data_IF_065460180926
#
_entry.id   IF_065460180926
#
_cell.length_a   1.000
_cell.length_b   1.000
_cell.length_c   1.000
_cell.angle_alpha   90.00
_cell.angle_beta   90.00
_cell.angle_gamma   90.00
#
_symmetry.space_group_name_H-M   'P 1'
#
loop_
_entity.id
_entity.type
_entity.pdbx_description
1 polymer ?
#
# COMPACT_ATOMS: atom_id res chain seq x y z
N UNK A 1 9.77 9.20 -8.58
CA UNK A 1 9.74 9.40 -7.12
C UNK A 1 10.36 8.79 -6.50
N UNK A 2 11.27 8.86 -5.35
CA UNK A 2 11.57 8.09 -4.45
C UNK A 2 10.54 8.17 -3.03
N UNK A 3 9.75 6.81 -2.76
CA UNK A 3 8.41 6.60 -2.19
C UNK A 3 8.83 7.73 -0.96
N UNK A 4 7.54 7.89 -0.07
CA UNK A 4 7.81 8.36 1.39
C UNK A 4 8.30 7.23 2.08
N UNK A 5 9.30 7.04 3.23
CA UNK A 5 9.79 5.70 3.68
C UNK A 5 9.53 5.95 5.55
N UNK A 6 8.89 5.36 5.57
CA UNK A 6 8.15 5.56 6.98
C UNK A 6 8.89 4.41 7.92
N UNK A 7 9.22 4.22 9.26
CA UNK A 7 9.64 3.55 10.14
C UNK A 7 8.91 3.33 11.23
N UNK A 8 8.81 2.41 11.55
CA UNK A 8 7.56 1.99 12.70
C UNK A 8 8.79 0.97 13.72
N UNK A 9 8.97 1.39 14.91
CA UNK A 9 9.95 0.64 15.61
C UNK A 9 9.75 0.94 16.87
N UNK A 10 9.72 0.17 17.94
CA UNK A 10 8.89 0.23 19.21
C UNK A 10 10.05 1.09 20.35
N UNK A 11 11.48 1.56 19.32
CA UNK A 11 12.53 2.13 20.11
C UNK A 11 13.28 2.97 19.67
N UNK A 12 12.31 3.99 18.25
CA UNK A 12 12.75 4.94 17.96
C UNK A 12 12.84 6.46 18.81
N UNK A 13 13.57 6.78 19.38
CA UNK A 13 13.64 8.23 19.93
C UNK A 13 13.14 9.29 18.80
N UNK A 14 11.99 10.11 19.51
CA UNK A 14 11.47 11.12 17.87
C UNK A 14 12.01 12.80 18.09
N UNK A 15 13.39 12.71 17.67
CA UNK A 15 14.06 13.70 17.04
C UNK A 15 14.75 13.84 15.96
N UNK A 16 14.00 13.54 15.00
CA UNK A 16 14.31 14.01 13.63
C UNK A 16 15.12 15.36 13.39
N UNK A 17 16.38 15.79 14.10
CA UNK A 17 17.36 16.45 13.70
C UNK A 17 17.86 16.07 12.07
N UNK A 18 18.38 17.08 12.05
CA UNK A 18 19.45 16.96 10.56
C UNK A 18 20.09 15.97 10.67
N UNK A 19 19.69 14.40 10.48
CA UNK A 19 20.28 13.04 10.31
C UNK A 19 20.30 13.15 8.91
N UNK A 20 21.21 13.05 8.04
CA UNK A 20 21.59 12.51 6.62
C UNK A 20 20.81 10.89 6.52
N UNK A 21 20.23 10.47 5.41
CA UNK A 21 19.35 9.55 5.16
C UNK A 21 20.39 8.21 5.50
N UNK A 22 21.95 8.29 5.07
CA UNK A 22 22.94 7.34 5.62
C UNK A 22 22.95 6.90 6.86
N UNK A 23 22.90 8.34 7.59
CA UNK A 23 23.27 7.77 9.28
C UNK A 23 22.02 7.10 9.80
N UNK A 24 20.78 7.30 9.11
CA UNK A 24 19.53 6.72 9.82
C UNK A 24 19.84 5.15 9.28
N UNK A 25 20.03 5.31 7.67
CA UNK A 25 20.30 3.53 7.50
C UNK A 25 21.22 2.71 8.36
N UNK A 26 22.33 3.34 8.51
CA UNK A 26 23.12 2.62 9.73
C UNK A 26 22.55 2.65 10.79
N UNK A 27 21.71 3.12 11.20
CA UNK A 27 21.25 3.07 13.00
C UNK A 27 20.40 1.89 12.50
N UNK A 28 19.52 1.81 11.62
CA UNK A 28 18.28 0.65 11.57
C UNK A 28 19.64 -0.65 11.20
N UNK A 29 20.39 -0.10 10.55
CA UNK A 29 20.99 -1.60 10.63
C UNK A 29 21.83 -1.90 11.82
N UNK A 30 21.79 -1.55 13.26
CA UNK A 30 22.24 -2.03 14.18
C UNK A 30 21.38 -2.20 15.19
N UNK A 31 19.64 -2.09 14.83
CA UNK A 31 18.86 -2.51 15.92
C UNK A 31 18.47 -3.75 16.10
N UNK A 32 18.94 -4.31 17.51
CA UNK A 32 18.78 -5.54 17.58
C UNK A 32 17.26 -6.13 18.30
N UNK A 33 16.47 -4.72 17.79
CA UNK A 33 14.85 -4.85 17.98
C UNK A 33 13.56 -5.09 16.29
N UNK A 34 12.95 -5.69 16.49
CA UNK A 34 11.97 -5.80 15.24
C UNK A 34 11.97 -4.45 14.65
N UNK A 35 11.88 -4.23 13.46
CA UNK A 35 11.41 -3.31 12.86
C UNK A 35 10.84 -2.94 11.52
N UNK A 36 9.59 -2.22 11.12
CA UNK A 36 9.24 -2.25 9.68
C UNK A 36 9.66 -0.93 8.91
N UNK A 37 10.23 -1.16 7.56
CA UNK A 37 10.32 0.02 6.88
C UNK A 37 9.31 -0.50 5.67
N UNK A 38 8.80 0.66 5.27
CA UNK A 38 7.60 1.21 4.46
C UNK A 38 7.99 1.98 3.28
N UNK A 39 8.16 1.94 2.04
CA UNK A 39 8.36 2.66 0.99
C UNK A 39 6.75 3.06 0.07
N UNK A 40 6.47 3.80 0.81
CA UNK A 40 5.00 3.82 -0.12
C UNK A 40 5.10 4.78 -1.73
N UNK A 41 4.22 4.14 -2.63
CA UNK A 41 4.27 5.21 -3.50
C UNK A 41 6.15 4.80 -4.29
N UNK A 42 6.73 3.72 -4.08
CA UNK A 42 8.33 3.66 -4.53
C UNK A 42 8.40 3.74 -5.87
N UNK A 43 8.05 4.59 -7.17
CA UNK A 43 8.09 4.35 -8.20
C UNK A 43 9.51 5.15 -8.99
N UNK A 44 10.48 4.73 -7.83
CA UNK A 44 11.70 5.43 -8.47
C UNK A 44 12.43 3.90 -9.13
N UNK A 45 13.36 4.04 -9.63
CA UNK A 45 14.59 2.87 -10.27
C UNK A 45 14.63 2.43 -9.21
N UNK A 46 15.16 0.87 -9.19
CA UNK A 46 15.41 -0.27 -8.59
C UNK A 46 16.49 -0.29 -8.02
N UNK A 47 17.67 0.68 -8.89
CA UNK A 47 18.39 1.10 -7.88
C UNK A 47 18.53 1.79 -7.01
N UNK A 48 17.80 2.89 -7.12
CA UNK A 48 17.19 4.12 -6.14
C UNK A 48 17.17 3.67 -5.15
N UNK A 49 15.87 2.43 -4.72
CA UNK A 49 15.56 1.61 -3.61
C UNK A 49 16.54 0.81 -2.95
N UNK A 50 17.26 0.07 -3.66
CA UNK A 50 18.62 -0.62 -3.10
C UNK A 50 19.91 0.18 -2.00
N UNK A 51 20.02 1.35 -3.10
CA UNK A 51 20.65 2.47 -1.77
C UNK A 51 20.27 2.68 -0.86
N UNK A 52 18.84 2.74 -1.01
CA UNK A 52 17.84 3.00 0.51
C UNK A 52 17.68 2.15 1.64
N UNK A 53 17.30 0.52 0.86
CA UNK A 53 17.10 -0.18 1.64
C UNK A 53 18.63 -0.35 2.80
N UNK A 54 17.99 -0.85 4.45
CA UNK A 54 18.44 -1.05 5.45
C UNK A 54 19.32 -2.07 5.22
N UNK A 55 20.40 -2.43 5.65
CA UNK A 55 20.32 -3.55 6.32
C UNK A 55 20.22 -4.11 7.50
N UNK A 56 20.65 -5.22 7.67
CA UNK A 56 20.34 -5.07 9.42
C UNK A 56 19.65 -7.20 9.28
N UNK A 57 19.24 -7.91 10.43
CA UNK A 57 18.20 -9.11 11.06
C UNK A 57 17.33 -8.94 11.40
N UNK A 58 16.73 -8.04 11.58
CA UNK A 58 15.36 -7.89 12.54
C UNK A 58 14.51 -6.90 11.61
N UNK A 59 14.60 -6.68 10.36
CA UNK A 59 13.75 -5.71 9.81
C UNK A 59 12.59 -6.27 8.79
N UNK A 60 11.96 -6.25 8.49
CA UNK A 60 10.92 -6.21 7.15
C UNK A 60 10.65 -5.19 6.84
N UNK A 61 10.55 -5.11 5.80
CA UNK A 61 10.80 -4.23 4.55
C UNK A 61 9.06 -4.21 3.46
N UNK A 62 8.16 -3.53 3.43
CA UNK A 62 6.98 -3.42 2.59
C UNK A 62 7.43 -2.47 1.85
N UNK A 63 7.14 -2.82 0.52
CA UNK A 63 6.89 -1.68 -0.46
C UNK A 63 5.57 -1.67 -1.14
N UNK A 64 5.07 -0.18 -1.67
CA UNK A 64 4.01 -0.51 -2.78
C UNK A 64 4.74 0.31 -3.90
N UNK A 65 4.45 0.08 -5.33
CA UNK A 65 4.33 0.62 -6.00
C UNK A 65 3.94 0.32 -7.46
N UNK A 66 3.51 1.51 -8.37
CA UNK A 66 2.86 1.12 -9.58
C UNK A 66 3.74 0.60 -10.74
N UNK A 67 5.24 0.40 -10.34
CA UNK A 67 5.84 -0.46 -11.58
C UNK A 67 6.21 -1.95 -11.45
N UNK A 68 5.86 -2.32 -12.14
CA UNK A 68 5.66 -4.05 -12.30
C UNK A 68 7.33 -4.29 -12.01
N UNK A 69 7.70 -4.00 -12.93
CA UNK A 69 9.30 -4.12 -12.58
C UNK A 69 10.22 -4.04 -11.42
N UNK A 70 9.79 -3.52 -10.25
CA UNK A 70 10.32 -3.42 -8.82
C UNK A 70 9.78 -4.87 -8.73
N UNK A 71 9.17 -5.91 -9.16
CA UNK A 71 9.07 -7.51 -8.52
C UNK A 71 10.58 -8.11 -9.40
N UNK A 72 11.11 -7.41 -10.07
CA UNK A 72 12.23 -7.93 -10.21
C UNK A 72 13.76 -8.49 -9.48
N UNK A 73 13.42 -6.99 -8.30
CA UNK A 73 14.43 -7.08 -6.80
C UNK A 73 13.97 -7.68 -5.79
N UNK A 74 13.03 -8.25 -5.83
CA UNK A 74 12.43 -9.25 -4.41
C UNK A 74 12.24 -10.55 -5.11
N UNK A 75 12.16 -11.44 -4.34
CA UNK A 75 11.37 -13.19 -5.03
C UNK A 75 9.94 -12.88 -5.13
N UNK A 76 9.64 -13.97 -6.20
CA UNK A 76 8.21 -13.71 -6.49
C UNK A 76 7.14 -13.95 -5.75
N UNK A 77 7.80 -15.12 -4.43
CA UNK A 77 7.06 -15.04 -3.29
C UNK A 77 6.72 -14.14 -2.72
N UNK A 78 7.40 -12.80 -2.82
CA UNK A 78 7.09 -11.49 -1.69
C UNK A 78 6.92 -10.30 -2.59
N UNK A 79 6.01 -11.33 -3.81
CA UNK A 79 5.62 -10.04 -4.87
C UNK A 79 4.20 -10.63 -5.16
N UNK A 80 3.29 -9.41 -4.62
CA UNK A 80 2.10 -9.54 -4.82
C UNK A 80 1.41 -8.49 -5.62
N UNK A 81 1.02 -8.60 -6.77
CA UNK A 81 0.25 -7.76 -7.53
C UNK A 81 -1.48 -7.69 -6.80
N UNK A 82 -1.64 -6.50 -6.99
CA UNK A 82 -3.05 -6.03 -5.89
C UNK A 82 -3.72 -6.08 -7.62
N UNK A 83 -4.96 -6.33 -7.64
CA UNK A 83 -5.77 -6.59 -9.13
C UNK A 83 -7.21 -6.03 -8.88
N UNK A 84 -8.30 -5.96 -10.19
CA UNK A 84 -9.38 -5.22 -9.28
C UNK A 84 -10.17 -6.24 -8.21
N UNK A 85 -10.97 -5.67 -7.74
CA UNK A 85 -12.03 -6.54 -6.92
C UNK A 85 -13.05 -7.49 -7.53
N UNK A 86 -12.96 -8.52 -6.53
CA UNK A 86 -14.42 -9.38 -6.99
C UNK A 86 -15.67 -8.52 -7.14
N UNK A 87 -16.60 -9.08 -7.86
CA UNK A 87 -17.87 -8.39 -8.12
C UNK A 87 -18.63 -8.16 -6.22
N UNK A 88 -18.41 -9.44 -5.72
CA UNK A 88 -19.02 -8.74 -4.52
C UNK A 88 -18.53 -8.04 -3.70
N UNK A 89 -17.32 -7.89 -3.77
CA UNK A 89 -16.47 -6.79 -2.71
C UNK A 89 -16.34 -5.70 -3.35
N UNK A 90 -16.65 -5.45 -4.62
CA UNK A 90 -17.39 -4.49 -5.42
C UNK A 90 -18.47 -3.71 -4.68
N UNK A 91 -19.40 -4.90 -5.00
CA UNK A 91 -21.04 -4.10 -4.44
C UNK A 91 -20.87 -3.88 -3.39
N UNK A 92 -20.16 -4.68 -2.41
CA UNK A 92 -20.42 -4.39 -0.73
C UNK A 92 -19.87 -3.04 -0.57
N UNK A 93 -18.85 -2.47 -1.50
CA UNK A 93 -17.82 -1.39 -0.95
C UNK A 93 -19.01 -0.19 -2.01
N UNK A 94 -19.16 -0.51 -3.00
CA UNK A 94 -20.66 0.34 -3.36
C UNK A 94 -21.87 0.41 -2.69
N UNK A 95 -22.16 -0.12 -1.61
CA UNK A 95 -23.31 0.29 -0.61
C UNK A 95 -23.01 0.64 0.31
N UNK A 96 -21.40 -0.03 0.99
CA UNK A 96 -21.28 0.83 1.78
C UNK A 96 -21.01 2.19 1.99
N UNK A 97 -19.99 2.15 0.90
CA UNK A 97 -19.90 4.01 0.23
C UNK A 97 -20.80 4.88 0.40
N UNK A 98 -22.27 4.07 -0.12
CA UNK A 98 -23.64 4.82 -0.70
C UNK A 98 -24.93 4.83 1.07
N UNK A 99 -23.80 4.42 2.31
CA UNK A 99 -24.51 4.19 3.53
C UNK A 99 -25.88 3.37 3.12
N UNK A 100 -25.40 2.50 2.48
CA UNK A 100 -26.93 1.59 2.37
C UNK A 100 -26.77 -0.04 2.99
N UNK A 101 -27.18 -0.39 4.07
CA UNK A 101 -27.29 -1.14 5.18
C UNK A 101 -27.87 -2.49 5.18
N UNK A 102 -29.20 -2.38 4.53
CA UNK A 102 -30.45 -3.43 3.77
C UNK A 102 -30.84 -3.34 2.49
N UNK A 103 -29.95 -3.39 1.26
CA UNK A 103 -30.66 -2.88 -0.24
C UNK A 103 -31.46 -4.34 -0.27
N UNK A 104 -32.55 -3.46 -0.97
CA UNK A 104 -33.26 -4.56 -1.53
C UNK A 104 -32.97 -5.21 -3.28
N UNK A 105 -34.06 -6.06 -3.55
CA UNK A 105 -33.04 -6.72 -5.16
C UNK A 105 -32.73 -5.46 -5.73
N UNK A 106 -33.55 -4.61 -5.81
CA UNK A 106 -33.41 -3.32 -7.02
C UNK A 106 -32.36 -2.90 -6.76
N UNK A 107 -31.63 -2.15 -5.35
CA UNK A 107 -30.46 -1.74 -5.12
C UNK A 107 -29.33 -2.53 -5.34
N UNK A 108 -29.24 -3.96 -5.22
CA UNK A 108 -28.28 -4.90 -5.59
C UNK A 108 -28.16 -5.39 -6.91
N UNK A 109 -29.15 -5.58 -7.84
CA UNK A 109 -28.97 -5.12 -8.98
C UNK A 109 -28.26 -3.63 -9.55
N UNK A 110 -28.80 -2.97 -9.29
CA UNK A 110 -28.29 -1.07 -9.71
C UNK A 110 -26.52 -1.09 -8.88
N UNK A 111 -26.27 -1.54 -7.78
CA UNK A 111 -24.98 -1.92 -7.28
C UNK A 111 -24.15 -2.58 -8.35
N UNK A 112 -24.58 -3.89 -8.69
CA UNK A 112 -23.79 -4.78 -9.50
C UNK A 112 -23.44 -4.34 -10.66
N UNK A 113 -24.51 -3.66 -11.53
CA UNK A 113 -24.19 -2.77 -12.57
C UNK A 113 -23.11 -1.58 -12.38
N UNK A 114 -23.90 -0.97 -11.41
CA UNK A 114 -22.42 0.71 -11.61
C UNK A 114 -21.46 0.08 -11.40
N UNK A 115 -21.02 -1.30 -10.56
CA UNK A 115 -19.57 -1.66 -10.22
C UNK A 115 -19.27 -2.22 -11.56
N UNK A 116 -19.94 -3.13 -12.16
CA UNK A 116 -19.62 -3.39 -13.45
C UNK A 116 -18.95 -2.38 -14.92
N UNK A 117 -19.79 -0.93 -14.27
CA UNK A 117 -19.49 0.35 -15.29
C UNK A 117 -18.13 0.82 -14.53
N UNK A 118 -17.91 0.87 -13.37
CA UNK A 118 -16.38 1.06 -12.81
C UNK A 118 -15.74 0.15 -12.82
N UNK A 119 -15.56 -0.90 -13.37
CA UNK A 119 -14.39 -1.95 -13.76
C UNK A 119 -14.64 -2.83 -12.20
N UNK A 120 -15.08 -2.47 -11.37
CA UNK A 120 -14.49 -3.11 -10.33
C UNK A 120 -13.16 -2.64 -9.37
N UNK A 121 -13.17 -1.08 -9.94
CA UNK A 121 -11.93 -0.17 -9.55
C UNK A 121 -11.97 0.15 -7.64
N UNK A 122 -11.55 -0.27 -6.91
CA UNK A 122 -11.96 0.22 -5.78
C UNK A 122 -12.30 1.80 -5.16
N UNK A 123 -11.40 2.34 -5.92
CA UNK A 123 -11.45 4.17 -5.70
C UNK A 123 -12.60 4.17 -6.19
N UNK A 124 -12.48 3.94 -7.85
CA UNK A 124 -13.95 4.48 -8.73
C UNK A 124 -14.95 4.37 -8.33
N UNK A 125 -15.20 3.00 -7.23
CA UNK A 125 -16.35 2.66 -6.74
C UNK A 125 -16.72 3.09 -5.25
N UNK A 126 -16.14 3.38 -4.66
CA UNK A 126 -15.65 4.33 -3.21
C UNK A 126 -16.26 6.27 -3.92
N UNK A 127 -15.85 6.25 -4.78
CA UNK A 127 -16.17 8.05 -5.37
C UNK A 127 -17.57 7.71 -5.77
N UNK A 128 -18.15 6.87 -6.77
CA UNK A 128 -19.39 6.86 -6.88
C UNK A 128 -20.39 6.81 -5.80
N UNK A 129 -20.16 5.26 -5.04
CA UNK A 129 -20.82 5.63 -3.80
C UNK A 129 -20.92 6.40 -2.92
N UNK A 130 -20.06 7.54 -2.59
CA UNK A 130 -20.02 8.72 -1.98
C UNK A 130 -20.43 9.61 -2.54
N UNK A 131 -20.91 9.65 -3.68
CA UNK A 131 -21.49 10.33 -4.38
C UNK A 131 -23.01 10.77 -4.58
N UNK A 132 -24.01 9.17 -4.17
CA UNK A 132 -24.85 8.98 -4.16
C UNK A 132 -25.63 8.87 -3.02
#
# INVERSE_FOLDING_TARGET
MIGSLKIISGALPTQLGKETTENILLRISYLSTPWLAIYDNADGSPKALEKYTPQGKYGHILITSRRYSLGHIVSVENSQEVTIMSENAAISLLLKAANIQDPNIEELNTAKQLANILGHLPLAIDMAGAYI
#
